data_IF_920021080111
#
_entry.id   IF_920021080111
#
_cell.length_a   1.000
_cell.length_b   1.000
_cell.length_c   1.000
_cell.angle_alpha   90.00
_cell.angle_beta   90.00
_cell.angle_gamma   90.00
#
_symmetry.space_group_name_H-M   'P 1'
#
loop_
_entity.id
_entity.type
_entity.pdbx_description
1 polymer ?
#
# COMPACT_ATOMS: atom_id res chain seq x y z
N UNK A 1 -15.01 13.48 -3.87
CA UNK A 1 -14.11 14.15 -2.81
C UNK A 1 -13.08 12.75 -2.91
N UNK A 2 -11.72 13.13 -3.11
CA UNK A 2 -11.00 11.81 -3.25
C UNK A 2 -10.63 11.18 -1.96
N UNK A 3 -10.98 9.69 -1.74
CA UNK A 3 -10.16 9.01 -0.62
C UNK A 3 -9.06 8.34 -1.17
N UNK A 4 -8.21 7.84 -0.03
CA UNK A 4 -6.71 6.59 0.09
C UNK A 4 -7.49 5.55 0.42
N UNK A 5 -8.38 5.49 0.40
CA UNK A 5 -8.86 3.74 1.26
C UNK A 5 -9.43 2.78 0.12
N UNK A 6 -9.11 1.93 0.81
CA UNK A 6 -9.08 0.60 -0.23
C UNK A 6 -10.24 0.87 -1.29
N UNK A 7 -10.33 0.51 -2.06
CA UNK A 7 -12.02 0.14 -2.99
C UNK A 7 -12.58 -0.99 -2.51
N UNK A 8 -13.51 -1.87 -1.97
CA UNK A 8 -13.37 -3.57 -1.81
C UNK A 8 -14.69 -3.06 -2.86
N UNK A 9 -14.30 -4.32 -3.88
CA UNK A 9 -15.13 -4.71 -4.73
C UNK A 9 -16.67 -5.55 -4.34
N UNK A 10 -16.28 -6.48 -3.77
CA UNK A 10 -17.14 -7.66 -3.13
C UNK A 10 -16.25 -8.91 -2.22
N UNK A 11 -17.14 -9.61 -1.53
CA UNK A 11 -16.52 -10.14 -0.52
C UNK A 11 -17.24 -11.77 -0.38
N UNK A 12 -16.43 -12.83 -1.27
CA UNK A 12 -17.09 -13.86 -1.14
C UNK A 12 -16.55 -15.06 -0.08
N UNK A 13 -17.54 -16.07 -0.06
CA UNK A 13 -17.20 -17.48 0.07
C UNK A 13 -16.90 -19.01 -1.08
N UNK A 14 -16.66 -18.87 -1.21
CA UNK A 14 -15.92 -20.44 -1.85
C UNK A 14 -16.39 -21.73 -1.16
N UNK A 15 -16.85 -22.19 -1.04
CA UNK A 15 -16.52 -23.93 -0.37
C UNK A 15 -16.18 -24.77 -1.77
N UNK A 16 -15.97 -26.23 -1.08
CA UNK A 16 -15.34 -27.30 -1.94
C UNK A 16 -15.66 -28.18 -0.69
N UNK A 17 -16.51 -29.28 -1.53
CA UNK A 17 -15.85 -30.69 -0.88
C UNK A 17 -15.89 -31.70 -1.91
N UNK A 18 -14.75 -32.25 -1.23
CA UNK A 18 -14.44 -33.16 -2.38
C UNK A 18 -14.76 -34.64 -1.89
N UNK A 19 -15.53 -34.78 -3.02
CA UNK A 19 -16.19 -36.49 -2.28
C UNK A 19 -15.23 -37.24 -2.82
N UNK A 20 -13.94 -37.30 -3.02
CA UNK A 20 -12.72 -38.89 -2.80
C UNK A 20 -12.53 -38.82 -1.87
N UNK A 21 -12.29 -37.76 -0.65
CA UNK A 21 -11.43 -38.00 0.36
C UNK A 21 -12.38 -37.59 0.92
N UNK A 22 -13.84 -37.22 1.49
CA UNK A 22 -14.29 -36.32 2.14
C UNK A 22 -14.05 -35.21 2.65
N UNK A 23 -12.72 -34.68 2.14
CA UNK A 23 -12.48 -33.48 2.82
C UNK A 23 -13.27 -31.92 2.49
N UNK A 24 -13.54 -31.35 3.40
CA UNK A 24 -14.25 -30.29 3.19
C UNK A 24 -13.35 -28.70 3.68
N UNK A 25 -13.70 -27.40 2.43
CA UNK A 25 -12.78 -26.35 2.34
C UNK A 25 -13.55 -25.17 2.13
N UNK A 26 -13.47 -24.21 2.89
CA UNK A 26 -14.16 -22.80 2.97
C UNK A 26 -12.78 -21.80 2.48
N UNK A 27 -13.02 -21.28 1.72
CA UNK A 27 -11.99 -19.89 1.20
C UNK A 27 -13.14 -18.44 1.43
N UNK A 28 -12.34 -17.70 2.03
CA UNK A 28 -13.16 -16.08 2.00
C UNK A 28 -11.85 -15.28 1.42
N UNK A 29 -12.72 -15.00 0.41
CA UNK A 29 -11.87 -13.94 -0.68
C UNK A 29 -12.74 -12.74 -0.57
N UNK A 30 -11.65 -11.20 0.04
CA UNK A 30 -12.13 -10.18 -0.66
C UNK A 30 -11.57 -9.37 -2.42
N UNK A 31 -12.12 -9.23 -2.77
CA UNK A 31 -12.07 -8.11 -3.79
C UNK A 31 -11.76 -7.01 -3.90
N UNK A 32 -10.54 -6.32 -4.06
CA UNK A 32 -10.55 -4.70 -4.01
C UNK A 32 -9.69 -4.48 -5.45
N UNK A 33 -9.86 -2.96 -5.09
CA UNK A 33 -8.75 -2.40 -6.55
C UNK A 33 -7.27 -2.47 -6.17
N UNK A 34 -6.37 -3.06 -7.07
CA UNK A 34 -5.15 -3.30 -7.45
C UNK A 34 -4.34 -1.26 -7.41
N UNK A 35 -3.84 -1.50 -6.70
CA UNK A 35 -3.58 0.58 -7.03
C UNK A 35 -2.65 0.25 -7.77
N UNK A 36 -1.65 -0.94 -8.02
CA UNK A 36 -0.58 -0.50 -9.22
C UNK A 36 -0.99 -1.34 -10.39
N UNK A 37 -2.44 -1.29 -10.84
CA UNK A 37 -2.27 -1.92 -11.94
C UNK A 37 -2.57 -1.59 -13.51
N UNK A 38 -1.40 -2.02 -14.08
CA UNK A 38 -0.96 -1.85 -15.22
C UNK A 38 0.47 -0.44 -15.09
N UNK A 39 1.25 -0.70 -14.26
CA UNK A 39 1.60 0.29 -13.84
C UNK A 39 3.22 -0.36 -12.85
N UNK A 40 4.58 -0.09 -13.58
CA UNK A 40 5.39 -0.49 -13.29
C UNK A 40 6.53 0.16 -12.30
N UNK A 41 6.30 0.27 -11.03
CA UNK A 41 6.70 0.81 -9.93
C UNK A 41 8.29 0.82 -10.18
N UNK A 42 9.01 2.05 -9.80
CA UNK A 42 10.65 1.92 -9.81
C UNK A 42 10.67 1.36 -7.91
N UNK A 43 9.99 1.91 -7.42
CA UNK A 43 10.06 2.02 -5.80
C UNK A 43 8.85 1.73 -5.46
N UNK A 44 8.64 1.47 -4.46
CA UNK A 44 7.45 0.57 -3.72
C UNK A 44 7.58 0.80 -2.39
N UNK A 45 7.09 1.42 -1.25
CA UNK A 45 7.15 1.82 -0.03
C UNK A 45 5.54 1.66 0.81
N UNK A 46 5.69 1.10 2.03
CA UNK A 46 4.78 0.03 2.86
C UNK A 46 5.03 1.54 4.05
N UNK A 47 4.02 2.49 4.30
CA UNK A 47 4.84 3.45 4.99
C UNK A 47 3.80 3.61 6.78
N UNK A 48 4.20 3.33 7.39
CA UNK A 48 3.38 3.36 9.28
C UNK A 48 3.31 4.69 9.35
N UNK A 49 3.95 5.54 9.63
CA UNK A 49 4.58 6.17 10.36
C UNK A 49 5.57 6.25 11.49
N UNK A 50 6.22 5.02 11.49
CA UNK A 50 7.09 4.59 12.78
C UNK A 50 8.24 3.89 12.22
N UNK A 51 9.35 4.20 13.58
CA UNK A 51 10.53 4.18 13.39
C UNK A 51 11.18 2.51 13.93
N UNK A 52 10.33 1.87 14.39
CA UNK A 52 10.93 0.83 15.05
C UNK A 52 10.60 -0.27 14.30
N UNK A 53 12.01 -1.31 13.84
CA UNK A 53 11.34 -2.53 13.08
C UNK A 53 11.19 -1.93 11.28
N UNK A 54 11.47 -1.24 10.89
CA UNK A 54 10.93 -0.50 9.74
C UNK A 54 12.04 -0.01 9.11
N UNK A 55 12.97 -0.85 8.37
CA UNK A 55 14.22 -0.57 8.00
C UNK A 55 14.37 -2.22 7.15
N UNK A 56 14.04 -2.16 6.03
CA UNK A 56 14.41 -3.42 4.91
C UNK A 56 16.14 -3.27 4.36
N UNK A 57 16.71 -4.01 4.60
CA UNK A 57 18.18 -4.66 3.64
C UNK A 57 18.32 -4.92 2.49
N UNK A 58 18.85 -4.32 1.84
CA UNK A 58 18.80 -3.92 0.57
C UNK A 58 19.88 -5.03 -0.21
N UNK A 59 20.51 -5.71 0.60
CA UNK A 59 22.18 -6.00 0.50
C UNK A 59 22.30 -6.98 -0.05
N UNK A 60 21.47 -7.91 -0.47
CA UNK A 60 21.55 -9.12 -0.62
C UNK A 60 21.21 -9.33 -2.55
N UNK A 61 21.73 -9.16 -3.24
CA UNK A 61 22.12 -9.82 -4.64
C UNK A 61 21.42 -10.93 -4.82
N UNK A 62 19.74 -10.75 -5.39
CA UNK A 62 19.36 -11.49 -6.06
C UNK A 62 17.86 -11.00 -6.99
N UNK A 63 17.84 -10.84 -8.38
CA UNK A 63 16.78 -10.84 -9.17
C UNK A 63 15.45 -10.14 -8.34
N UNK A 64 15.35 -9.37 -9.48
CA UNK A 64 14.01 -8.63 -9.88
C UNK A 64 12.96 -8.68 -9.26
N UNK A 65 12.05 -9.09 -8.08
CA UNK A 65 11.64 -8.91 -7.09
C UNK A 65 11.55 -7.31 -6.31
N UNK A 66 10.43 -6.50 -6.73
CA UNK A 66 10.18 -5.20 -6.53
C UNK A 66 10.07 -5.34 -4.51
N UNK A 67 11.22 -4.83 -4.00
CA UNK A 67 11.67 -4.76 -2.77
C UNK A 67 10.51 -3.52 -2.18
N UNK A 68 9.83 -4.05 -1.28
CA UNK A 68 8.71 -3.53 -0.53
C UNK A 68 9.92 -2.20 0.51
N UNK A 69 10.08 -1.30 0.10
CA UNK A 69 10.68 -0.24 1.25
C UNK A 69 9.76 0.39 2.33
N UNK A 70 10.76 0.33 3.48
CA UNK A 70 9.94 0.65 4.86
C UNK A 70 9.70 2.37 5.25
N UNK A 71 9.47 2.82 6.27
CA UNK A 71 9.70 4.00 6.70
C UNK A 71 11.12 4.78 6.84
N UNK A 72 12.25 4.08 7.52
CA UNK A 72 13.68 4.48 7.08
C UNK A 72 14.23 4.57 5.89
N UNK A 73 14.01 3.34 5.72
CA UNK A 73 14.18 3.45 3.96
C UNK A 73 14.23 4.72 2.97
N UNK A 74 12.52 5.34 3.50
CA UNK A 74 11.86 5.94 2.89
C UNK A 74 13.35 7.66 3.47
N UNK A 75 13.41 7.72 5.01
CA UNK A 75 14.26 8.80 5.07
C UNK A 75 15.56 8.97 4.86
N UNK A 76 15.86 7.48 4.65
CA UNK A 76 17.49 7.58 4.31
C UNK A 76 17.41 8.37 2.64
N UNK A 77 16.30 7.95 2.07
CA UNK A 77 16.36 8.20 0.42
C UNK A 77 15.99 9.72 0.34
N UNK A 78 15.14 9.98 1.13
CA UNK A 78 14.47 11.63 0.95
C UNK A 78 15.70 12.23 1.53
N UNK A 79 16.56 11.81 2.37
CA UNK A 79 17.82 13.35 2.36
C UNK A 79 18.57 13.34 1.36
N UNK A 80 18.80 12.60 0.48
CA UNK A 80 19.67 12.51 -0.79
C UNK A 80 18.15 12.84 -2.11
N UNK A 81 17.36 12.63 -1.92
CA UNK A 81 16.39 12.91 -3.19
C UNK A 81 15.45 13.05 -2.67
N UNK A 82 14.88 14.40 -2.32
CA UNK A 82 13.44 15.01 -1.99
C UNK A 82 12.51 14.61 -3.31
N UNK A 83 11.89 14.32 -2.28
CA UNK A 83 9.95 14.19 -3.13
C UNK A 83 9.11 14.81 -3.23
N UNK A 84 9.66 15.89 -4.32
CA UNK A 84 8.54 17.06 -5.01
C UNK A 84 7.19 16.81 -5.66
N UNK A 85 6.29 17.50 -4.89
CA UNK A 85 4.88 16.98 -4.97
C UNK A 85 3.76 18.94 -5.54
N UNK A 86 3.37 18.90 -6.09
CA UNK A 86 2.76 20.40 -6.53
C UNK A 86 2.02 20.74 -5.35
N UNK A 87 2.04 22.11 -5.02
CA UNK A 87 1.59 22.47 -4.06
C UNK A 87 -0.26 22.01 -4.03
N UNK A 88 -0.86 22.32 -5.31
CA UNK A 88 -2.10 22.03 -5.00
C UNK A 88 -2.45 20.45 -5.15
N UNK A 89 -1.41 19.43 -5.46
CA UNK A 89 -1.64 18.11 -5.16
C UNK A 89 -1.48 17.67 -3.54
N UNK A 90 -0.69 18.26 -2.89
CA UNK A 90 -0.36 18.20 -1.58
C UNK A 90 -1.72 18.74 -0.78
N UNK A 91 -1.81 19.61 -1.15
CA UNK A 91 -3.43 20.39 -0.51
C UNK A 91 -4.30 19.02 -0.46
N UNK A 92 -4.60 18.64 -1.86
CA UNK A 92 -5.65 17.45 -2.07
C UNK A 92 -5.02 16.28 -1.47
N UNK A 93 -4.09 15.70 -1.39
CA UNK A 93 -3.70 14.39 -0.65
C UNK A 93 -3.77 14.35 1.03
N UNK A 94 -3.18 15.94 1.36
CA UNK A 94 -3.39 15.77 2.79
C UNK A 94 -4.45 16.24 3.24
N UNK A 95 -5.67 16.49 2.74
CA UNK A 95 -7.35 16.97 2.72
C UNK A 95 -7.81 15.59 2.96
N UNK A 96 -7.39 14.33 1.99
CA UNK A 96 -7.70 13.07 2.05
C UNK A 96 -7.41 12.46 3.11
N UNK A 97 -5.47 12.08 2.95
CA UNK A 97 -5.37 11.50 4.02
C UNK A 97 -5.63 12.18 5.76
N UNK A 98 -6.13 13.09 5.94
CA UNK A 98 -6.97 13.30 7.56
C UNK A 98 -7.84 13.03 7.82
N UNK A 99 -8.82 12.97 6.37
CA UNK A 99 -10.05 12.97 6.33
C UNK A 99 -10.28 11.02 6.42
N UNK A 100 -9.37 10.69 5.95
CA UNK A 100 -9.43 8.79 5.87
C UNK A 100 -8.91 8.35 7.46
N UNK A 101 -7.80 9.42 7.64
CA UNK A 101 -7.48 8.65 9.00
C UNK A 101 -8.54 8.94 10.14
N UNK A 102 -8.98 10.10 10.19
CA UNK A 102 -10.23 10.35 11.47
C UNK A 102 -11.09 9.40 10.76
N UNK A 103 -11.80 8.74 9.85
CA UNK A 103 -12.91 7.62 9.42
C UNK A 103 -11.88 6.62 10.04
N UNK A 104 -11.03 6.07 9.80
CA UNK A 104 -10.16 4.53 10.61
C UNK A 104 -10.18 4.76 12.08
N UNK A 105 -9.72 6.36 12.67
CA UNK A 105 -9.80 6.42 13.98
C UNK A 105 -11.53 6.21 14.87
N UNK A 106 -12.44 6.70 14.34
CA UNK A 106 -13.37 6.64 14.88
C UNK A 106 -14.38 5.03 14.43
N UNK A 107 -13.62 4.24 13.84
CA UNK A 107 -14.01 3.24 14.03
C UNK A 107 -12.88 1.71 14.62
N UNK A 108 -12.15 2.92 15.42
CA UNK A 108 -10.57 1.81 16.28
C UNK A 108 -10.16 0.96 15.34
N UNK A 109 -9.88 1.32 13.67
CA UNK A 109 -8.68 0.82 13.11
C UNK A 109 -7.65 1.22 13.31
N UNK A 110 -6.71 0.69 13.56
CA UNK A 110 -5.24 0.87 13.56
C UNK A 110 -4.15 -0.22 12.87
N UNK A 111 -3.18 -0.20 12.28
CA UNK A 111 -2.06 -1.28 12.01
C UNK A 111 -2.06 -1.07 10.32
N UNK A 112 -2.98 0.15 9.56
CA UNK A 112 -3.04 0.20 8.09
C UNK A 112 -1.38 0.94 7.90
N UNK A 113 -1.26 0.69 6.87
CA UNK A 113 0.03 1.75 6.23
C UNK A 113 -0.65 2.72 4.73
N UNK A 114 0.80 3.39 4.46
CA UNK A 114 0.08 3.97 3.08
C UNK A 114 1.02 3.39 2.49
N UNK A 115 0.46 2.70 1.61
CA UNK A 115 0.91 2.48 0.21
C UNK A 115 1.49 3.19 -0.87
N UNK A 116 2.58 2.79 -0.96
CA UNK A 116 3.16 4.53 -1.68
C UNK A 116 4.28 3.52 -3.58
N UNK A 117 3.86 4.34 -4.35
CA UNK A 117 4.08 4.00 -5.60
C UNK A 117 5.03 4.87 -6.31
N UNK A 118 6.27 4.74 -6.40
CA UNK A 118 6.89 6.10 -7.25
C UNK A 118 7.10 5.14 -8.92
N UNK A 119 7.03 5.60 -10.07
CA UNK A 119 7.04 6.01 -11.00
C UNK A 119 8.53 6.58 -12.21
N UNK A 120 9.67 6.59 -11.91
CA UNK A 120 10.72 7.53 -12.62
C UNK A 120 10.43 7.46 -13.94
N UNK A 121 9.40 6.98 -14.84
CA UNK A 121 9.42 7.03 -16.39
C UNK A 121 8.56 8.27 -16.30
N UNK A 122 7.51 8.47 -15.65
CA UNK A 122 6.29 9.39 -15.67
C UNK A 122 6.20 10.44 -14.58
N UNK A 123 7.02 10.16 -13.47
CA UNK A 123 6.87 11.25 -12.63
C UNK A 123 5.64 11.09 -11.55
N UNK A 124 5.34 9.69 -11.95
CA UNK A 124 3.78 9.90 -10.83
C UNK A 124 4.51 9.10 -9.45
N UNK A 125 3.53 9.29 -8.70
CA UNK A 125 3.29 8.98 -7.57
C UNK A 125 1.85 8.42 -7.35
N UNK A 126 1.77 7.23 -7.25
CA UNK A 126 0.71 6.38 -6.37
C UNK A 126 0.28 5.65 -4.99
N UNK A 127 -0.61 6.41 -4.43
CA UNK A 127 -0.73 6.14 -2.88
C UNK A 127 -2.49 5.89 -2.73
N UNK A 128 -2.43 5.04 -1.51
CA UNK A 128 -3.38 4.13 -1.17
C UNK A 128 -3.14 3.33 0.37
N UNK A 129 -4.08 3.83 1.22
CA UNK A 129 -4.37 2.78 2.57
C UNK A 129 -4.74 1.82 2.34
N UNK A 130 -3.82 0.83 3.13
CA UNK A 130 -3.89 -0.90 2.90
C UNK A 130 -4.32 -1.43 4.44
#
# INVERSE_FOLDING_TARGET
RPTALAKILGVYRIGYKNSQNNTEKKLDLLVMENLFYGRKMAQVFDLKGSLRNRNVKTDLGKESCEVVLLDENLLKLVHDNPLYIRSHCKAILRAAILSDAHFLSSHLIIDYSLLVGRDDATDELVVGII
#
